data_IF_659813405566
#
_entry.id   IF_659813405566
#
_cell.length_a   1.000
_cell.length_b   1.000
_cell.length_c   1.000
_cell.angle_alpha   90.00
_cell.angle_beta   90.00
_cell.angle_gamma   90.00
#
_symmetry.space_group_name_H-M   'P 1'
#
loop_
_entity.id
_entity.type
_entity.pdbx_description
1 polymer ?
#
# COMPACT_ATOMS: atom_id res chain seq x y z
N UNK A 1 4.92 -11.25 -26.89
CA UNK A 1 4.84 -10.80 -25.60
C UNK A 1 4.28 -11.78 -24.48
N UNK A 2 4.78 -12.00 -23.63
CA UNK A 2 3.25 -13.27 -22.67
C UNK A 2 3.23 -11.76 -20.88
N UNK A 3 1.52 -11.68 -21.42
CA UNK A 3 1.06 -11.21 -20.59
C UNK A 3 0.28 -12.15 -19.73
N UNK A 4 0.40 -11.90 -18.45
CA UNK A 4 -0.86 -12.92 -17.12
C UNK A 4 -1.22 -11.96 -16.21
N UNK A 5 -2.21 -12.16 -15.97
CA UNK A 5 -3.34 -11.39 -14.84
C UNK A 5 -2.37 -12.37 -13.83
N UNK A 6 -2.33 -11.96 -12.41
CA UNK A 6 -1.86 -12.59 -11.56
C UNK A 6 -3.07 -12.31 -10.36
N UNK A 7 -3.05 -11.34 -10.55
CA UNK A 7 -4.59 -10.57 -9.16
C UNK A 7 -5.09 -9.25 -10.36
N UNK A 8 -6.48 -9.27 -9.61
CA UNK A 8 -6.75 -8.37 -10.52
C UNK A 8 -6.00 -6.59 -10.66
N UNK A 9 -5.81 -6.51 -12.19
CA UNK A 9 -4.98 -5.36 -12.22
C UNK A 9 -3.89 -4.86 -11.79
N UNK A 10 -3.44 -6.74 -11.75
CA UNK A 10 -1.74 -6.71 -11.49
C UNK A 10 -1.24 -8.06 -12.89
N UNK A 11 -0.48 -7.68 -13.16
CA UNK A 11 0.36 -8.83 -14.55
C UNK A 11 1.45 -9.21 -14.01
N UNK A 12 1.70 -10.02 -14.76
CA UNK A 12 3.52 -10.80 -15.04
C UNK A 12 3.33 -10.23 -16.66
N UNK A 13 4.57 -9.62 -17.19
CA UNK A 13 4.93 -9.31 -18.59
C UNK A 13 6.24 -10.07 -18.71
N UNK A 14 6.90 -10.74 -19.42
CA UNK A 14 7.96 -11.45 -19.50
C UNK A 14 8.90 -11.84 -18.40
N UNK A 15 8.13 -11.75 -16.87
CA UNK A 15 8.66 -12.20 -16.00
C UNK A 15 8.75 -11.34 -14.82
N UNK A 16 8.60 -9.74 -15.37
CA UNK A 16 8.10 -8.94 -14.52
C UNK A 16 7.03 -8.50 -14.23
N UNK A 17 6.46 -7.97 -12.90
CA UNK A 17 5.67 -7.53 -12.18
C UNK A 17 5.24 -6.17 -12.70
N UNK A 18 3.36 -6.42 -13.06
CA UNK A 18 3.58 -4.42 -13.54
C UNK A 18 1.56 -4.64 -13.77
N UNK A 19 1.23 -3.26 -13.82
CA UNK A 19 0.15 -2.68 -13.81
C UNK A 19 -0.52 -2.23 -14.87
N UNK A 20 -1.27 -1.54 -15.36
CA UNK A 20 -1.81 -1.41 -16.16
C UNK A 20 -1.86 0.27 -16.15
N UNK A 21 -1.28 1.44 -16.77
CA UNK A 21 -1.14 2.25 -16.43
C UNK A 21 -1.66 3.11 -16.96
N UNK A 22 -2.69 3.77 -15.57
CA UNK A 22 -4.26 4.35 -15.63
C UNK A 22 -3.21 6.08 -16.65
N UNK A 23 -2.45 6.46 -16.17
CA UNK A 23 -1.93 7.92 -16.82
C UNK A 23 -0.62 7.81 -17.70
N UNK A 24 -1.32 7.28 -19.21
CA UNK A 24 -0.65 6.85 -20.09
C UNK A 24 0.77 7.62 -20.76
N UNK A 25 1.56 7.01 -20.85
CA UNK A 25 2.81 7.83 -21.23
C UNK A 25 4.19 8.81 -19.59
N UNK A 26 3.59 8.34 -18.99
CA UNK A 26 3.44 9.14 -17.89
C UNK A 26 4.48 8.06 -16.71
N UNK A 27 5.45 8.48 -16.60
CA UNK A 27 6.42 7.68 -14.88
C UNK A 27 6.55 7.90 -13.79
N UNK A 28 6.19 7.14 -12.76
CA UNK A 28 6.71 8.03 -11.08
C UNK A 28 8.05 8.06 -11.13
N UNK A 29 8.88 7.00 -11.27
CA UNK A 29 9.95 6.87 -10.76
C UNK A 29 10.62 6.12 -12.48
N UNK A 30 11.76 4.96 -11.87
CA UNK A 30 12.29 4.36 -12.91
C UNK A 30 11.73 3.25 -13.66
N UNK A 31 10.53 2.88 -13.52
CA UNK A 31 9.82 1.97 -14.11
C UNK A 31 9.99 2.20 -15.92
N UNK A 32 10.15 0.83 -16.60
CA UNK A 32 10.09 0.66 -17.18
C UNK A 32 8.09 0.58 -18.05
N UNK A 33 8.09 1.12 -19.15
CA UNK A 33 6.53 1.50 -20.10
C UNK A 33 6.84 0.27 -21.41
N UNK A 34 5.45 -0.23 -20.87
CA UNK A 34 5.32 -1.52 -22.16
C UNK A 34 4.28 -1.20 -22.36
N UNK A 35 4.06 -1.01 -24.33
CA UNK A 35 2.96 -0.89 -24.91
C UNK A 35 2.99 -2.56 -25.27
N UNK A 36 1.51 -2.98 -25.40
CA UNK A 36 0.59 -3.92 -25.50
C UNK A 36 -0.41 -3.75 -26.35
N UNK A 37 -1.19 -3.73 -27.55
CA UNK A 37 -2.01 -4.12 -28.26
C UNK A 37 -2.44 -2.57 -27.88
N UNK A 38 -4.08 -2.12 -27.52
CA UNK A 38 -4.22 -1.26 -26.98
C UNK A 38 -4.31 -0.46 -25.64
N UNK A 39 -3.31 -1.24 -24.59
CA UNK A 39 -2.74 -0.86 -23.45
C UNK A 39 -0.80 -0.75 -23.90
N UNK A 40 -1.22 0.03 -22.29
CA UNK A 40 0.54 0.19 -21.64
C UNK A 40 0.59 -0.26 -19.97
N UNK A 41 1.26 -0.92 -20.35
CA UNK A 41 1.83 -1.12 -18.81
C UNK A 41 2.95 -0.56 -18.14
N UNK A 42 3.30 -0.78 -16.98
CA UNK A 42 4.37 -0.17 -16.25
C UNK A 42 4.88 -1.25 -15.43
N UNK A 43 6.16 -1.79 -15.14
CA UNK A 43 6.72 -2.62 -14.63
C UNK A 43 6.85 -2.07 -12.87
N UNK A 44 6.61 -2.72 -11.87
CA UNK A 44 6.32 -2.62 -10.20
C UNK A 44 7.26 -3.18 -9.71
N UNK A 45 8.86 -2.51 -9.66
CA UNK A 45 9.45 -2.53 -8.88
C UNK A 45 9.56 -3.00 -7.17
N UNK A 46 10.04 -4.51 -7.06
CA UNK A 46 9.62 -4.55 -6.09
C UNK A 46 10.57 -4.45 -4.79
N UNK A 47 11.63 -3.56 -5.40
CA UNK A 47 12.91 -2.59 -4.17
C UNK A 47 12.22 -1.62 -3.77
N UNK A 48 11.20 -1.37 -4.50
CA UNK A 48 10.59 0.48 -4.61
C UNK A 48 8.85 -0.20 -3.70
N UNK A 49 8.60 -1.27 -3.34
CA UNK A 49 7.40 -1.17 -3.16
C UNK A 49 7.18 -2.69 -2.30
N UNK A 50 6.93 -2.43 -0.91
CA UNK A 50 6.61 -3.20 -0.44
C UNK A 50 5.59 -4.69 -0.51
N UNK A 51 4.82 -3.96 -0.88
CA UNK A 51 3.47 -5.17 -2.09
C UNK A 51 3.97 -5.31 -3.01
N UNK A 52 4.79 -5.01 -4.39
CA UNK A 52 5.31 -5.65 -4.92
C UNK A 52 6.27 -6.93 -4.52
N UNK A 53 7.03 -6.41 -3.54
CA UNK A 53 7.75 -7.50 -2.72
C UNK A 53 6.88 -8.70 -2.16
N UNK A 54 5.92 -8.24 -1.51
CA UNK A 54 4.87 -9.36 -0.72
C UNK A 54 4.32 -10.40 -2.16
N UNK A 55 4.05 -9.95 -3.21
CA UNK A 55 3.43 -10.25 -4.63
C UNK A 55 4.55 -11.82 -4.66
N UNK A 56 5.76 -10.85 -5.23
CA UNK A 56 6.51 -11.75 -5.43
C UNK A 56 7.13 -13.15 -4.41
N UNK A 57 7.29 -12.43 -3.24
CA UNK A 57 6.91 -13.78 -2.45
C UNK A 57 5.79 -14.55 -1.99
N UNK A 58 4.95 -14.76 -3.34
CA UNK A 58 3.53 -15.20 -2.98
C UNK A 58 2.70 -15.40 -1.83
N UNK A 59 2.67 -13.95 -2.11
CA UNK A 59 1.08 -13.39 -1.14
C UNK A 59 -0.22 -14.29 -2.05
N UNK A 60 -0.85 -14.40 -1.17
CA UNK A 60 -2.43 -14.62 -1.70
C UNK A 60 -3.23 -14.30 -1.47
N UNK A 61 -3.42 -13.20 -0.22
CA UNK A 61 -4.51 -12.75 -0.31
C UNK A 61 -4.83 -10.97 -0.50
N UNK A 62 -4.74 -10.58 -1.83
CA UNK A 62 -4.57 -9.75 -2.55
C UNK A 62 -6.21 -8.90 -3.25
N UNK A 63 -7.11 -8.25 -2.26
CA UNK A 63 -8.27 -8.21 -2.20
C UNK A 63 -8.81 -6.27 -2.86
N UNK A 64 -7.64 -5.73 -3.56
CA UNK A 64 -7.08 -4.39 -3.52
C UNK A 64 -7.80 -4.62 -5.19
N UNK A 65 -8.82 -4.14 -5.42
CA UNK A 65 -9.24 -4.48 -7.22
C UNK A 65 -10.03 -2.97 -7.53
N UNK A 66 -10.43 -3.05 -8.71
CA UNK A 66 -10.85 -1.99 -9.27
C UNK A 66 -12.10 -1.80 -8.51
N UNK A 67 -12.07 -0.44 -8.20
CA UNK A 67 -13.46 0.43 -7.61
C UNK A 67 -13.18 0.00 -5.90
N UNK A 68 -12.03 -0.19 -5.54
CA UNK A 68 -11.89 -0.20 -4.28
C UNK A 68 -11.47 1.44 -3.48
N UNK A 69 -11.92 1.47 -2.51
CA UNK A 69 -11.77 2.92 -1.76
C UNK A 69 -10.74 2.28 -0.72
N UNK A 70 -9.79 3.23 -0.63
CA UNK A 70 -8.17 2.82 -0.04
C UNK A 70 -7.90 4.25 0.47
N UNK A 71 -7.48 3.68 1.86
CA UNK A 71 -6.94 5.13 2.87
C UNK A 71 -5.43 4.24 2.82
N UNK A 72 -4.47 5.16 2.05
CA UNK A 72 -2.95 4.48 2.46
C UNK A 72 -1.99 5.67 3.35
N UNK A 73 -1.69 5.18 4.66
CA UNK A 73 -1.12 5.72 5.71
C UNK A 73 0.79 5.41 5.19
N UNK A 74 1.26 7.08 5.12
CA UNK A 74 2.59 7.15 4.91
C UNK A 74 3.17 6.99 3.18
N UNK A 75 1.90 7.67 2.08
CA UNK A 75 2.16 7.86 0.92
C UNK A 75 3.59 8.09 0.62
N UNK A 76 4.66 8.21 1.40
CA UNK A 76 5.83 9.02 0.52
C UNK A 76 5.80 9.96 -0.69
N UNK A 77 6.66 9.15 -1.86
CA UNK A 77 6.52 10.34 -2.93
C UNK A 77 5.71 9.25 -3.95
N UNK A 78 4.43 8.71 -3.80
CA UNK A 78 3.12 8.15 -4.20
C UNK A 78 4.11 7.00 -5.32
N UNK A 79 4.89 6.24 -5.07
CA UNK A 79 5.30 5.18 -5.82
C UNK A 79 4.59 3.95 -5.62
N UNK A 80 4.37 3.60 -4.59
CA UNK A 80 3.08 2.19 -4.48
C UNK A 80 2.01 3.08 -4.70
N UNK A 81 1.49 4.03 -4.01
CA UNK A 81 0.20 4.61 -4.70
C UNK A 81 0.10 4.30 -5.65
N UNK A 82 0.82 5.30 -7.01
CA UNK A 82 0.40 5.28 -7.96
C UNK A 82 0.27 3.93 -8.67
N UNK A 83 0.89 2.93 -8.59
CA UNK A 83 0.16 1.10 -8.43
C UNK A 83 -0.82 1.02 -8.15
N UNK A 84 -1.48 1.57 -7.15
CA UNK A 84 -2.40 1.03 -6.23
C UNK A 84 -3.62 1.71 -7.07
N UNK A 85 -3.44 3.14 -7.65
CA UNK A 85 -4.28 3.86 -8.42
C UNK A 85 -4.60 3.30 -9.53
N UNK A 86 -3.57 2.27 -10.08
CA UNK A 86 -3.82 1.81 -11.80
C UNK A 86 -4.59 0.21 -11.47
N UNK A 87 -4.22 0.04 -10.34
CA UNK A 87 -5.43 -1.35 -9.92
C UNK A 87 -6.62 -0.89 -9.63
N UNK A 88 -6.75 0.35 -8.85
CA UNK A 88 -8.10 0.27 -8.45
C UNK A 88 -9.09 1.74 -9.53
N UNK A 89 -8.72 1.87 -10.41
CA UNK A 89 -8.93 2.11 -11.73
C UNK A 89 -9.62 3.65 -11.23
N UNK A 90 -10.40 4.17 -12.77
CA UNK A 90 -11.15 5.41 -12.24
C UNK A 90 -12.04 5.86 -11.41
N UNK A 91 -13.21 3.97 -11.08
CA UNK A 91 -14.20 3.73 -10.18
C UNK A 91 -13.50 3.81 -8.55
N UNK A 92 -12.49 3.20 -8.47
CA UNK A 92 -11.94 3.73 -6.98
C UNK A 92 -11.79 4.78 -6.73
N UNK A 93 -11.72 5.25 -5.21
CA UNK A 93 -10.72 6.30 -4.52
C UNK A 93 -9.42 6.18 -3.66
N UNK A 94 -7.92 6.75 -3.76
CA UNK A 94 -6.83 6.88 -2.90
C UNK A 94 -6.79 7.57 -2.33
N UNK A 95 -7.01 7.57 -0.41
CA UNK A 95 -6.65 8.34 -0.37
C UNK A 95 -4.73 8.46 0.69
N UNK A 96 -4.18 9.15 0.06
CA UNK A 96 -2.85 9.63 0.60
C UNK A 96 -2.21 10.47 1.75
N UNK A 97 -2.06 9.93 2.59
CA UNK A 97 -2.06 10.78 4.08
C UNK A 97 -0.49 10.53 4.02
N UNK A 98 0.01 11.28 4.11
CA UNK A 98 1.75 11.78 4.43
C UNK A 98 1.46 13.26 5.07
N UNK A 99 2.65 13.09 5.85
CA UNK A 99 3.28 14.51 6.86
C UNK A 99 4.62 15.10 6.63
N UNK A 100 5.47 14.27 5.81
CA UNK A 100 6.63 15.12 5.05
C UNK A 100 6.55 16.28 4.35
N UNK A 101 6.44 17.88 4.33
CA UNK A 101 6.37 18.06 3.03
C UNK A 101 7.36 17.59 1.98
N UNK A 102 8.48 17.61 2.26
CA UNK A 102 9.28 17.51 0.88
C UNK A 102 8.55 16.06 0.37
N UNK A 103 8.38 15.11 1.08
CA UNK A 103 7.81 13.75 0.16
C UNK A 103 6.25 14.31 0.04
N UNK A 104 5.34 14.90 -0.20
CA UNK A 104 4.42 15.69 0.09
C UNK A 104 4.00 16.13 -1.48
N UNK A 105 5.59 17.35 -1.85
CA UNK A 105 5.39 17.55 -2.59
C UNK A 105 5.53 17.32 -4.19
N UNK A 106 6.28 16.25 -4.21
CA UNK A 106 6.50 14.96 -5.36
C UNK A 106 5.17 14.07 -5.33
N UNK A 107 4.42 14.08 -3.82
CA UNK A 107 3.00 13.15 -4.13
C UNK A 107 2.31 13.88 -5.20
N UNK A 108 2.14 15.49 -4.61
CA UNK A 108 1.47 16.21 -5.32
C UNK A 108 1.80 15.87 -6.99
N UNK A 109 2.50 15.80 -7.66
CA UNK A 109 3.17 15.77 -9.12
C UNK A 109 2.57 14.49 -9.43
N UNK A 110 2.45 13.30 -8.70
CA UNK A 110 2.16 12.31 -9.11
C UNK A 110 0.20 12.30 -8.96
N UNK A 111 -0.15 12.83 -7.67
CA UNK A 111 -1.74 12.65 -7.76
C UNK A 111 -2.46 13.85 -9.13
N UNK A 112 -1.76 14.86 -9.44
CA UNK A 112 -2.04 15.59 -10.69
C UNK A 112 -1.98 14.87 -12.14
N UNK A 113 -1.89 13.91 -12.03
CA UNK A 113 -1.81 13.12 -13.40
C UNK A 113 -2.63 11.69 -13.00
N UNK A 114 -3.44 12.10 -11.80
CA UNK A 114 -4.25 10.61 -11.85
C UNK A 114 -5.67 11.49 -10.97
N UNK A 115 -6.96 11.08 -11.22
CA UNK A 115 -7.81 11.32 -11.51
C UNK A 115 -8.31 10.79 -9.51
N UNK A 116 -8.32 9.53 -9.43
CA UNK A 116 -8.83 9.15 -8.16
C UNK A 116 -7.06 9.26 -7.08
N UNK A 117 -6.55 9.59 -7.08
CA UNK A 117 -5.54 9.79 -6.03
C UNK A 117 -5.72 11.26 -5.55
N UNK A 118 -6.18 11.22 -3.61
CA UNK A 118 -6.17 12.15 -3.02
C UNK A 118 -5.42 12.63 -2.25
N UNK A 119 -4.59 13.83 -2.25
CA UNK A 119 -3.49 13.80 -1.40
C UNK A 119 -3.79 14.61 -0.05
N UNK A 120 -3.20 14.02 1.07
CA UNK A 120 -3.58 14.33 2.28
C UNK A 120 -2.46 15.39 3.39
N UNK A 121 -2.50 16.07 3.30
CA UNK A 121 -1.14 16.71 4.30
C UNK A 121 -1.38 16.54 5.83
N UNK A 122 -0.98 15.56 6.40
CA UNK A 122 -1.66 15.46 8.11
C UNK A 122 -0.71 14.02 8.01
N UNK A 123 -0.66 14.29 9.57
CA UNK A 123 -0.39 13.17 10.32
C UNK A 123 -1.25 12.18 10.55
N UNK A 124 -0.59 10.77 10.33
CA UNK A 124 -2.08 9.87 10.79
C UNK A 124 -2.12 9.43 12.14
N UNK A 125 -1.94 10.24 13.07
CA UNK A 125 -2.18 9.97 14.40
C UNK A 125 -3.02 11.06 14.52
N UNK A 126 -3.88 12.11 13.98
CA UNK A 126 -4.67 13.08 13.94
C UNK A 126 -5.80 12.71 13.14
N UNK A 127 -6.51 11.83 13.10
CA UNK A 127 -7.65 10.40 12.15
C UNK A 127 -8.33 11.95 11.99
N UNK A 128 -8.75 12.58 13.09
CA UNK A 128 -9.76 13.29 13.52
C UNK A 128 -10.03 14.63 12.15
N UNK A 129 -8.62 15.01 11.95
CA UNK A 129 -9.04 15.51 10.79
C UNK A 129 -8.56 15.45 8.99
N UNK A 130 -8.84 14.28 9.30
CA UNK A 130 -9.42 14.06 7.20
C UNK A 130 -10.27 12.60 7.33
N UNK A 131 -10.64 12.56 8.65
CA UNK A 131 -11.98 11.31 8.99
C UNK A 131 -13.45 11.58 7.92
N UNK A 132 -13.43 12.66 7.87
CA UNK A 132 -14.71 13.53 7.32
C UNK A 132 -14.69 13.14 5.53
N UNK A 133 -13.32 14.00 5.12
CA UNK A 133 -13.01 13.55 3.73
C UNK A 133 -12.45 12.19 3.05
N UNK A 134 -12.06 11.47 4.43
CA UNK A 134 -12.27 10.16 4.11
C UNK A 134 -12.94 9.15 3.59
N UNK A 135 -13.92 9.42 4.88
CA UNK A 135 -15.58 8.45 5.11
C UNK A 135 -15.18 7.07 5.62
N UNK A 136 -15.65 6.06 4.73
CA UNK A 136 -15.49 4.37 5.05
C UNK A 136 -14.40 3.76 3.67
N UNK A 137 -13.98 3.19 4.32
CA UNK A 137 -12.85 2.73 3.06
C UNK A 137 -12.95 1.16 3.50
N UNK A 138 -12.69 0.38 2.04
CA UNK A 138 -12.50 -0.91 2.20
C UNK A 138 -11.12 -1.76 2.58
N UNK A 139 -10.30 -1.11 1.81
CA UNK A 139 -8.30 -0.63 2.40
C UNK A 139 -8.10 -0.08 2.77
N UNK A 140 -7.28 -0.46 4.47
CA UNK A 140 -6.61 0.12 4.64
C UNK A 140 -5.44 -0.52 4.38
N UNK A 141 -4.07 0.58 3.81
CA UNK A 141 -3.03 0.21 3.69
C UNK A 141 -2.22 1.08 4.30
N UNK A 142 -0.95 0.47 5.14
CA UNK A 142 -0.08 1.24 5.92
C UNK A 142 1.74 0.84 5.99
N UNK A 143 2.41 1.90 5.52
CA UNK A 143 3.57 1.85 5.42
C UNK A 143 4.29 2.74 6.19
N UNK A 144 4.10 3.37 7.67
CA UNK A 144 4.50 4.65 7.84
C UNK A 144 6.31 3.81 9.01
N UNK A 145 7.12 4.76 9.08
CA UNK A 145 8.39 4.42 9.74
C UNK A 145 7.99 5.02 11.35
N UNK A 146 7.01 4.82 12.35
CA UNK A 146 6.81 4.98 13.36
C UNK A 146 6.85 4.20 15.03
N UNK A 147 7.14 4.35 15.73
CA UNK A 147 7.14 3.92 17.15
C UNK A 147 5.87 2.86 17.65
N UNK A 148 4.78 3.46 17.18
CA UNK A 148 3.60 3.24 17.38
C UNK A 148 2.13 2.42 16.21
N UNK A 149 3.34 1.89 15.45
CA UNK A 149 2.31 0.85 14.10
C UNK A 149 1.45 0.30 14.22
N UNK A 150 1.34 -0.33 15.93
CA UNK A 150 0.19 -0.71 15.99
C UNK A 150 -1.32 -0.06 16.40
N UNK A 151 -0.85 0.92 17.32
CA UNK A 151 -1.67 2.38 17.52
C UNK A 151 -2.32 2.80 16.27
N UNK A 152 -1.65 3.48 15.43
CA UNK A 152 -1.89 3.31 14.74
C UNK A 152 -2.53 2.89 13.30
N UNK A 153 -2.76 1.68 13.24
CA UNK A 153 -3.32 0.52 12.68
C UNK A 153 -4.93 0.54 13.01
N UNK A 154 -4.81 0.08 14.81
CA UNK A 154 -5.84 -0.10 15.44
C UNK A 154 -6.60 2.06 15.75
N UNK A 155 -6.38 2.72 15.51
CA UNK A 155 -6.60 4.37 15.29
C UNK A 155 -7.53 4.27 14.10
N UNK A 156 -6.36 4.02 12.90
CA UNK A 156 -7.33 4.24 11.27
C UNK A 156 -8.12 3.65 11.01
N UNK A 157 -8.24 1.86 11.30
CA UNK A 157 -8.95 0.90 11.45
C UNK A 157 -10.46 1.21 11.80
N UNK A 158 -10.50 2.65 12.35
CA UNK A 158 -11.83 3.05 12.74
C UNK A 158 -12.58 3.00 10.75
N UNK A 159 -11.93 4.05 10.46
CA UNK A 159 -12.32 4.24 9.02
C UNK A 159 -12.33 2.83 8.08
N UNK A 160 -11.96 1.72 8.46
CA UNK A 160 -11.82 0.49 7.63
C UNK A 160 -13.26 -0.15 7.68
N UNK A 161 -14.34 -0.50 6.90
CA UNK A 161 -15.17 -1.26 6.50
C UNK A 161 -15.60 -2.52 7.79
N UNK A 162 -16.55 -3.29 8.05
CA UNK A 162 -16.13 -4.30 8.89
C UNK A 162 -16.32 -5.14 7.71
N UNK A 163 -14.99 -6.35 7.96
CA UNK A 163 -14.75 -7.15 6.60
C UNK A 163 -13.61 -7.21 5.97
N UNK A 164 -13.39 -5.29 5.85
CA UNK A 164 -12.20 -4.84 5.04
C UNK A 164 -10.48 -5.28 5.16
N UNK A 165 -9.92 -4.83 4.44
CA UNK A 165 -8.92 -5.20 4.79
C UNK A 165 -7.83 -4.57 5.05
N UNK A 166 -6.82 -4.77 6.17
CA UNK A 166 -5.39 -3.86 5.80
C UNK A 166 -4.19 -4.88 5.54
N UNK A 167 -3.38 -4.10 5.09
CA UNK A 167 -2.44 -4.56 4.70
C UNK A 167 -1.12 -3.63 5.47
N UNK A 168 0.02 -3.65 5.78
CA UNK A 168 0.94 -3.26 7.30
C UNK A 168 2.39 -3.87 7.02
N UNK A 169 3.00 -2.81 6.26
CA UNK A 169 4.51 -2.88 6.31
C UNK A 169 5.07 -3.01 8.14
N UNK A 170 5.27 -3.68 8.32
CA UNK A 170 5.65 -4.05 9.89
C UNK A 170 7.17 -4.02 10.06
N UNK A 171 7.56 -2.47 10.59
CA UNK A 171 9.16 -2.26 10.77
C UNK A 171 9.68 -2.59 11.50
N UNK A 172 9.95 -3.42 11.73
CA UNK A 172 10.77 -4.01 13.26
C UNK A 172 11.87 -2.73 14.31
N UNK A 173 12.70 -2.32 13.12
CA UNK A 173 13.52 -1.25 13.61
C UNK A 173 12.97 0.15 13.85
N UNK A 174 11.74 0.54 13.24
CA UNK A 174 11.10 1.78 13.60
C UNK A 174 10.47 1.51 14.50
N UNK A 175 9.83 0.48 15.01
CA UNK A 175 9.25 -0.38 16.50
C UNK A 175 10.03 0.18 17.74
N UNK A 176 11.31 -0.76 17.61
CA UNK A 176 12.18 -0.86 18.57
C UNK A 176 13.26 -1.43 18.17
N UNK A 177 14.68 -0.63 18.12
CA UNK A 177 15.79 -1.20 18.24
C UNK A 177 16.46 -2.39 19.15
N UNK A 178 15.80 -2.12 19.87
CA UNK A 178 16.20 -2.99 21.16
C UNK A 178 15.74 -4.60 21.58
N UNK A 179 14.96 -4.89 20.44
CA UNK A 179 14.28 -5.74 20.30
C UNK A 179 14.35 -6.22 19.21
N UNK A 180 14.49 -7.79 19.15
CA UNK A 180 14.57 -9.30 18.14
C UNK A 180 12.95 -9.11 17.09
N UNK A 181 14.04 -8.52 16.23
CA UNK A 181 12.20 -8.80 14.89
C UNK A 181 11.03 -9.67 15.37
N UNK A 182 11.27 -10.69 15.19
CA UNK A 182 10.38 -12.15 15.61
C UNK A 182 9.80 -11.36 17.15
N UNK A 183 10.26 -10.66 18.22
CA UNK A 183 9.55 -10.40 19.09
C UNK A 183 8.33 -9.21 18.96
N UNK A 184 8.87 -8.44 18.39
CA UNK A 184 8.08 -7.43 17.63
C UNK A 184 7.41 -7.60 16.98
N UNK A 185 7.17 -8.43 15.70
CA UNK A 185 6.09 -9.01 15.28
C UNK A 185 4.93 -9.42 16.17
N UNK A 186 5.45 -10.51 16.42
CA UNK A 186 4.51 -11.24 18.15
C UNK A 186 3.79 -10.21 18.89
N UNK A 187 4.88 -8.98 19.58
CA UNK A 187 3.90 -8.15 20.08
C UNK A 187 2.91 -6.77 19.35
N UNK A 188 3.20 -7.08 18.04
CA UNK A 188 2.31 -6.20 16.83
C UNK A 188 0.60 -7.01 16.85
N UNK A 189 1.11 -8.01 16.26
CA UNK A 189 0.20 -9.20 16.04
C UNK A 189 -0.93 -9.19 17.48
N UNK A 190 -0.32 -9.61 18.26
CA UNK A 190 -1.19 -9.79 20.05
C UNK A 190 -2.24 -8.46 19.57
N UNK A 191 -1.02 -7.50 20.07
CA UNK A 191 -2.16 -6.08 20.35
C UNK A 191 -2.86 -5.89 18.91
N UNK A 192 -2.91 -6.13 17.99
CA UNK A 192 -3.69 -5.77 16.69
C UNK A 192 -5.16 -6.76 16.59
N UNK A 193 -4.85 -7.99 17.39
CA UNK A 193 -5.85 -9.18 17.47
C UNK A 193 -7.22 -9.04 17.65
N UNK A 194 -7.47 -7.79 18.51
CA UNK A 194 -8.45 -7.15 19.59
C UNK A 194 -9.63 -6.90 18.54
N UNK A 195 -9.04 -6.26 17.17
CA UNK A 195 -10.23 -5.96 15.99
C UNK A 195 -9.94 -6.18 14.90
N UNK A 196 -8.51 -7.48 14.59
CA UNK A 196 -8.02 -7.68 13.64
C UNK A 196 -7.48 -9.34 13.41
N UNK A 197 -8.05 -9.89 12.35
CA UNK A 197 -7.33 -11.39 12.17
C UNK A 197 -6.43 -11.17 11.11
N UNK A 198 -5.37 -11.76 11.95
CA UNK A 198 -4.39 -12.00 10.70
C UNK A 198 -4.46 -12.75 9.80
N UNK A 199 -4.62 -12.78 8.58
CA UNK A 199 -4.67 -13.77 7.33
C UNK A 199 -3.49 -14.49 7.10
N UNK A 200 -2.13 -13.76 6.32
CA UNK A 200 -1.09 -13.62 6.07
C UNK A 200 -0.29 -12.78 6.61
N UNK A 201 1.01 -13.50 6.52
CA UNK A 201 2.12 -12.63 7.12
C UNK A 201 3.81 -13.19 6.40
N UNK A 202 4.50 -11.99 5.68
CA UNK A 202 5.23 -12.69 4.24
C UNK A 202 6.78 -11.80 4.87
N UNK A 203 7.23 -13.02 5.12
CA UNK A 203 8.83 -12.03 4.93
C UNK A 203 9.36 -11.87 3.61
N UNK A 204 9.80 -10.30 3.45
CA UNK A 204 10.23 -9.90 2.34
C UNK A 204 11.61 -9.80 1.50
N UNK A 205 12.17 -10.50 2.57
CA UNK A 205 13.82 -10.57 2.31
C UNK A 205 13.63 -11.55 0.90
N UNK A 206 14.71 -11.32 -0.04
CA UNK A 206 15.67 -10.08 -0.13
C UNK A 206 15.07 -8.62 -0.27
N UNK A 207 14.17 -8.40 -1.01
CA UNK A 207 13.64 -6.69 -1.28
C UNK A 207 13.82 -5.90 0.17
N UNK A 208 13.46 -6.31 0.99
CA UNK A 208 13.65 -5.23 2.34
C UNK A 208 14.03 -5.78 3.64
N UNK A 209 14.68 -5.92 4.16
CA UNK A 209 15.58 -5.98 5.33
C UNK A 209 14.52 -5.81 6.93
N UNK A 210 14.37 -6.63 7.84
CA UNK A 210 13.75 -6.56 8.68
C UNK A 210 12.16 -5.76 8.81
N UNK A 211 11.64 -5.96 7.57
CA UNK A 211 10.32 -5.91 7.66
C UNK A 211 9.48 -7.12 7.41
N UNK A 212 8.23 -7.13 7.84
CA UNK A 212 7.65 -8.11 7.88
C UNK A 212 6.08 -7.28 7.58
N UNK A 213 5.60 -7.96 5.74
CA UNK A 213 4.28 -7.49 5.49
C UNK A 213 3.37 -8.74 5.54
N UNK A 214 1.99 -7.84 6.34
CA UNK A 214 0.85 -8.53 7.27
C UNK A 214 -0.06 -7.85 6.37
N UNK A 215 -1.44 -9.36 5.81
CA UNK A 215 -2.60 -8.45 5.44
C UNK A 215 -3.35 -9.01 6.57
N UNK A 216 -4.36 -8.39 6.84
CA UNK A 216 -5.32 -9.08 7.69
C UNK A 216 -6.43 -8.27 7.44
N UNK A 217 -7.68 -9.05 8.20
CA UNK A 217 -8.95 -8.79 8.26
C UNK A 217 -9.98 -7.82 9.16
N UNK A 218 -11.05 -6.77 9.05
CA UNK A 218 -11.23 -6.39 10.38
C UNK A 218 -12.34 -7.29 10.64
N UNK A 219 -12.17 -7.29 12.02
CA UNK A 219 -13.62 -8.40 12.53
C UNK A 219 -14.93 -7.44 13.01
#
# INVERSE_FOLDING_TARGET
>A
MEIKEIFNGVYRINGKLATENLARGIKVYDEDLISAEDREYRTWNPYRSKLAASILKSMKNMEIREGSNVLYLGAATGTTCSHISDIIKSEGSLYCVEFSERNMRQLLDVCEKRENMFPIFKDARKVEEYAENVGTVDILYQDLSAKDQADLLLLNGGLLKRGGYAYVAIKSQSISVSKPPKQVYREFFNKVSTKFQLLESIDIMPFDRMHMFAVFKKK
#
